data_IF_757941784920
#
_entry.id   IF_757941784920
#
_cell.length_a   1.000
_cell.length_b   1.000
_cell.length_c   1.000
_cell.angle_alpha   90.00
_cell.angle_beta   90.00
_cell.angle_gamma   90.00
#
_symmetry.space_group_name_H-M   'P 1'
#
loop_
_entity.id
_entity.type
_entity.pdbx_description
1 polymer ?
#
# COMPACT_ATOMS: atom_id res chain seq x y z
N UNK A 1 -18.51 5.45 -5.94
CA UNK A 1 -17.48 3.82 -5.76
C UNK A 1 -16.17 4.20 -6.50
N UNK A 2 -15.21 4.11 -5.70
CA UNK A 2 -13.80 3.87 -5.69
C UNK A 2 -13.01 2.98 -6.97
N UNK A 3 -12.96 2.94 -8.09
CA UNK A 3 -12.62 2.17 -8.81
C UNK A 3 -10.92 2.00 -8.72
N UNK A 4 -11.19 0.19 -7.49
CA UNK A 4 -9.71 -0.38 -7.21
C UNK A 4 -9.03 -0.42 -8.83
N UNK A 5 -8.09 0.43 -8.74
CA UNK A 5 -7.30 0.05 -10.20
C UNK A 5 -6.64 -1.05 -9.79
N UNK A 6 -6.88 -1.86 -11.08
CA UNK A 6 -6.25 -3.33 -11.40
C UNK A 6 -4.82 -3.84 -10.53
N UNK A 7 -4.10 -3.24 -9.84
CA UNK A 7 -3.13 -3.97 -9.58
C UNK A 7 -2.88 -4.34 -7.73
N UNK A 8 -3.16 -5.89 -8.09
CA UNK A 8 -3.44 -6.71 -7.58
C UNK A 8 -2.08 -6.92 -6.54
N UNK A 9 -0.96 -6.34 -6.82
CA UNK A 9 0.49 -6.64 -6.16
C UNK A 9 0.99 -5.07 -6.79
N UNK A 10 1.85 -4.30 -5.71
CA UNK A 10 2.97 -2.96 -6.26
C UNK A 10 3.78 -3.26 -5.01
N UNK A 11 5.22 -2.79 -5.53
CA UNK A 11 6.42 -2.43 -4.53
C UNK A 11 5.86 -1.34 -3.47
N UNK A 12 6.91 -1.50 -2.32
CA UNK A 12 6.61 -0.03 -1.59
C UNK A 12 7.29 0.71 -2.17
N UNK A 13 8.58 0.68 -2.72
CA UNK A 13 9.41 1.79 -3.21
C UNK A 13 7.97 2.59 -4.46
N UNK A 14 7.61 1.88 -5.45
CA UNK A 14 6.76 2.56 -5.99
C UNK A 14 5.79 3.68 -5.63
N UNK A 15 4.64 2.66 -4.73
CA UNK A 15 4.17 3.64 -3.74
C UNK A 15 4.70 5.02 -3.31
N UNK A 16 5.85 4.63 -2.55
CA UNK A 16 6.87 6.25 -2.31
C UNK A 16 6.97 7.52 -3.15
N UNK A 17 7.13 7.31 -4.65
CA UNK A 17 6.75 7.82 -5.44
C UNK A 17 5.69 8.54 -5.53
N UNK A 18 4.34 8.48 -5.08
CA UNK A 18 3.48 9.02 -5.05
C UNK A 18 2.97 9.49 -4.06
N UNK A 19 3.10 11.09 -4.05
CA UNK A 19 2.54 11.79 -3.26
C UNK A 19 1.40 11.45 -3.00
N UNK A 20 1.48 11.82 -1.78
CA UNK A 20 -0.15 11.70 -0.79
C UNK A 20 -0.30 12.99 -0.76
N UNK A 21 -2.15 13.62 -1.45
CA UNK A 21 -1.96 15.20 -1.66
C UNK A 21 -2.73 15.91 -0.82
N UNK A 22 -3.43 14.97 1.04
CA UNK A 22 -4.42 15.69 1.62
C UNK A 22 -4.12 15.40 2.79
N UNK A 23 -2.87 14.12 3.24
CA UNK A 23 -2.22 13.89 4.02
C UNK A 23 -0.89 14.61 4.53
N UNK A 24 -0.57 14.62 6.02
CA UNK A 24 0.52 15.64 6.61
C UNK A 24 1.25 14.29 7.07
N UNK A 25 0.83 12.85 7.40
CA UNK A 25 1.51 11.84 7.76
C UNK A 25 2.00 11.22 6.58
N UNK A 26 3.63 10.25 6.89
CA UNK A 26 3.75 9.77 5.77
C UNK A 26 3.55 8.50 5.44
N UNK A 27 3.62 7.87 4.20
CA UNK A 27 2.91 6.83 3.26
C UNK A 27 3.23 5.80 4.73
N UNK A 28 4.01 5.46 5.38
CA UNK A 28 4.69 4.44 6.01
C UNK A 28 3.53 4.66 7.11
N UNK A 29 2.82 5.55 7.89
CA UNK A 29 1.83 5.39 8.64
C UNK A 29 0.69 4.98 7.87
N UNK A 30 0.24 5.60 7.09
CA UNK A 30 -0.96 4.90 6.45
C UNK A 30 -0.93 3.45 6.25
N UNK A 31 0.35 2.86 5.45
CA UNK A 31 0.58 1.41 4.91
C UNK A 31 0.67 0.95 6.12
N UNK A 32 0.87 1.33 7.44
CA UNK A 32 0.87 0.44 8.79
C UNK A 32 -0.65 0.25 9.09
N UNK A 33 -1.66 1.64 9.45
CA UNK A 33 -2.85 1.81 9.60
C UNK A 33 -3.57 0.88 8.75
N UNK A 34 -3.59 0.70 7.24
CA UNK A 34 -4.18 0.15 6.28
C UNK A 34 -4.06 -1.92 6.56
N UNK A 35 -2.70 -1.96 7.02
CA UNK A 35 -2.40 -3.52 7.12
C UNK A 35 -2.55 -3.71 8.59
N UNK A 36 -2.60 -2.96 9.75
CA UNK A 36 -3.47 -3.00 10.91
C UNK A 36 -4.91 -3.31 10.76
N UNK A 37 -5.61 -2.77 9.90
CA UNK A 37 -7.27 -2.60 9.30
C UNK A 37 -7.09 -3.93 8.37
N UNK A 38 -6.16 -4.94 8.03
CA UNK A 38 -6.90 -5.87 7.15
C UNK A 38 -6.93 -5.33 5.65
N UNK A 39 -7.29 -4.39 4.96
CA UNK A 39 -6.97 -3.80 4.10
C UNK A 39 -5.95 -4.03 2.72
N UNK A 40 -4.41 -4.25 3.67
CA UNK A 40 -3.43 -5.04 2.66
C UNK A 40 -2.97 -5.61 3.30
N UNK A 41 -1.88 -6.47 2.39
CA UNK A 41 -0.85 -7.33 3.57
C UNK A 41 0.64 -7.06 2.80
N UNK A 42 1.65 -6.43 3.28
CA UNK A 42 2.91 -6.67 2.96
C UNK A 42 3.92 -7.65 2.78
N UNK A 43 4.43 -8.28 2.13
CA UNK A 43 5.10 -9.44 1.89
C UNK A 43 6.52 -8.92 1.75
N UNK A 44 7.32 -9.50 1.96
CA UNK A 44 9.03 -9.25 1.95
C UNK A 44 9.45 -10.43 1.16
N UNK A 45 10.18 -9.87 0.06
CA UNK A 45 10.55 -10.75 -1.08
C UNK A 45 11.97 -10.07 -1.46
N UNK A 46 12.70 -11.04 -2.41
CA UNK A 46 14.39 -10.37 -2.44
C UNK A 46 15.01 -9.07 -2.71
N UNK A 47 14.04 -8.46 -3.44
CA UNK A 47 13.88 -7.44 -4.11
C UNK A 47 13.33 -6.13 -2.99
N UNK A 48 12.97 -5.87 -1.83
CA UNK A 48 12.21 -5.37 -1.07
C UNK A 48 10.74 -6.01 -0.81
N UNK A 49 9.97 -5.05 -0.27
CA UNK A 49 8.52 -5.07 0.41
C UNK A 49 7.31 -5.19 -0.81
N UNK A 50 6.39 -6.07 -1.20
CA UNK A 50 5.72 -5.71 -1.80
C UNK A 50 4.18 -5.77 -1.06
N UNK A 51 3.51 -4.56 -1.66
CA UNK A 51 1.94 -4.64 -0.98
C UNK A 51 0.65 -4.58 -1.79
N UNK A 52 -0.14 -5.80 -1.35
CA UNK A 52 -1.05 -6.67 -2.02
C UNK A 52 -2.18 -5.87 -1.32
N UNK A 53 -3.45 -5.41 -2.33
CA UNK A 53 -5.07 -5.96 -1.60
C UNK A 53 -5.29 -6.74 -1.33
N UNK A 54 -5.93 -6.53 0.06
CA UNK A 54 -6.84 -8.16 0.62
C UNK A 54 -8.62 -7.75 0.08
N UNK A 55 -8.95 -8.90 -1.28
CA UNK A 55 -9.70 -8.78 -1.60
C UNK A 55 -10.82 -9.87 -0.69
N UNK A 56 -11.93 -9.08 0.09
CA UNK A 56 -12.56 -10.11 0.34
C UNK A 56 -13.74 -11.24 -0.41
#
# INVERSE_FOLDING_TARGET
MLKRTKYKEMHEQQLKKAKLKHSCFQLEFHLSDMEGCGLIRRTNVTSGALVTGLDE
#
